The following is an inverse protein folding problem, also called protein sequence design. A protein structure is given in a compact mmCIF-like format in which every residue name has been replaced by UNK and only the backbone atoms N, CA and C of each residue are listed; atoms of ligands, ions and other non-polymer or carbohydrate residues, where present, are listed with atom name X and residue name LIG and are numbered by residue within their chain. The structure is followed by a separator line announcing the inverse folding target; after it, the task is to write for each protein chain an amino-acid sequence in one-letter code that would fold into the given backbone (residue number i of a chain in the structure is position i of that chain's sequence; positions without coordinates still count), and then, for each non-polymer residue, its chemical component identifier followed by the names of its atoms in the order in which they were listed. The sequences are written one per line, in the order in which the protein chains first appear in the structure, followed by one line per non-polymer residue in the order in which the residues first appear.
data_IF_910164780471
#
_entry.id   IF_910164780471
#
_cell.length_a   1.000
_cell.length_b   1.000
_cell.length_c   1.000
_cell.angle_alpha   90.00
_cell.angle_beta   90.00
_cell.angle_gamma   90.00
#
_symmetry.space_group_name_H-M   'P 1'
#
loop_
_entity.id
_entity.type
_entity.pdbx_description
1 polymer ?
#
# COMPACT_ATOMS: atom_id res chain seq x y z
N UNK A 1 19.61 10.99 -22.38
CA UNK A 1 19.68 9.37 -21.84
C UNK A 1 19.74 8.30 -23.11
N UNK A 2 20.77 7.94 -23.35
CA UNK A 2 20.60 6.62 -24.18
C UNK A 2 20.16 5.97 -23.88
N UNK A 3 18.89 5.26 -24.32
CA UNK A 3 17.80 4.28 -24.37
C UNK A 3 18.56 3.30 -24.66
N UNK A 4 19.70 2.88 -25.29
CA UNK A 4 20.23 1.91 -25.24
C UNK A 4 20.37 0.35 -24.92
N UNK A 5 19.99 -0.41 -25.29
CA UNK A 5 20.11 -2.07 -24.57
C UNK A 5 19.43 -2.34 -23.39
N UNK A 6 18.68 -2.00 -22.45
CA UNK A 6 17.83 -2.27 -21.38
C UNK A 6 17.07 -3.17 -21.60
N UNK A 7 16.19 -3.18 -23.13
CA UNK A 7 15.03 -4.16 -23.44
C UNK A 7 15.19 -5.46 -23.76
N UNK A 8 16.58 -5.99 -23.61
CA UNK A 8 16.97 -7.08 -24.02
C UNK A 8 17.70 -7.97 -22.89
N UNK A 9 17.51 -6.97 -21.96
CA UNK A 9 18.24 -8.38 -20.36
C UNK A 9 17.23 -8.47 -19.38
N UNK A 10 17.08 -9.03 -19.46
CA UNK A 10 15.87 -10.00 -18.55
C UNK A 10 16.63 -10.83 -17.67
N UNK A 11 17.43 -10.32 -17.18
CA UNK A 11 18.63 -10.92 -16.01
C UNK A 11 17.97 -11.03 -14.68
N UNK A 12 16.86 -9.89 -14.29
CA UNK A 12 16.61 -10.16 -13.18
C UNK A 12 14.93 -10.03 -13.03
N UNK A 13 14.61 -11.11 -13.63
CA UNK A 13 13.50 -11.51 -14.19
C UNK A 13 13.04 -13.34 -14.69
N UNK A 14 14.20 -13.74 -13.83
CA UNK A 14 14.25 -15.42 -14.09
C UNK A 14 13.33 -15.81 -13.32
N UNK A 15 12.75 -15.40 -12.03
CA UNK A 15 11.77 -16.14 -11.93
C UNK A 15 10.31 -16.76 -12.64
N UNK A 16 9.85 -15.08 -13.39
CA UNK A 16 9.06 -15.02 -14.05
C UNK A 16 9.31 -15.80 -15.36
N UNK A 17 10.56 -15.71 -16.13
CA UNK A 17 11.04 -16.46 -17.44
C UNK A 17 10.84 -18.33 -16.79
N UNK A 18 10.50 -18.75 -15.56
CA UNK A 18 10.34 -20.30 -15.06
C UNK A 18 8.93 -19.96 -15.43
N UNK A 19 8.07 -19.60 -14.89
CA UNK A 19 6.48 -19.38 -14.90
C UNK A 19 5.81 -19.63 -16.67
N UNK A 20 5.51 -21.28 -16.85
CA UNK A 20 5.36 -21.49 -17.66
C UNK A 20 3.66 -20.71 -18.67
N UNK A 21 3.05 -20.04 -17.40
CA UNK A 21 2.13 -19.08 -17.93
C UNK A 21 2.27 -17.73 -18.77
N UNK A 22 3.13 -17.11 -17.61
CA UNK A 22 3.99 -16.14 -18.23
C UNK A 22 4.75 -16.23 -19.11
N UNK A 23 5.30 -17.50 -19.55
CA UNK A 23 6.47 -17.48 -20.79
C UNK A 23 5.38 -18.06 -22.25
N UNK A 24 4.21 -18.38 -21.46
CA UNK A 24 2.84 -18.49 -22.81
C UNK A 24 2.45 -16.88 -23.44
N UNK A 25 2.19 -16.62 -22.15
CA UNK A 25 1.68 -15.23 -22.88
C UNK A 25 2.66 -14.34 -23.27
N UNK A 26 3.61 -14.12 -22.74
CA UNK A 26 4.87 -13.23 -23.84
C UNK A 26 5.31 -13.74 -25.04
N UNK A 27 5.16 -15.21 -25.56
CA UNK A 27 5.48 -15.81 -26.66
C UNK A 27 3.58 -15.87 -27.44
N UNK A 28 2.71 -15.43 -26.90
CA UNK A 28 1.29 -15.15 -27.34
C UNK A 28 1.29 -13.59 -27.75
N UNK A 29 1.62 -13.23 -27.23
CA UNK A 29 1.61 -11.14 -26.70
C UNK A 29 0.80 -10.88 -27.99
N UNK A 30 1.25 -10.63 -29.37
CA UNK A 30 0.89 -9.96 -30.33
C UNK A 30 -0.89 -10.49 -30.44
N UNK A 31 -1.06 -11.82 -30.64
CA UNK A 31 -2.16 -13.00 -30.13
C UNK A 31 -3.25 -12.05 -30.07
N UNK A 32 -2.93 -12.01 -28.65
CA UNK A 32 -3.64 -11.97 -27.30
C UNK A 32 -4.07 -10.61 -27.21
N UNK A 33 -2.94 -9.31 -28.12
CA UNK A 33 -3.22 -7.63 -28.10
C UNK A 33 -4.34 -8.53 -29.41
N UNK A 34 -4.91 -8.64 -30.78
CA UNK A 34 -5.23 -8.59 -31.27
C UNK A 34 -6.59 -9.29 -30.51
N UNK A 35 -6.86 -9.91 -30.37
CA UNK A 35 -7.87 -10.92 -29.38
C UNK A 35 -8.51 -9.85 -28.34
N UNK A 36 -7.79 -9.12 -27.66
CA UNK A 36 -8.30 -8.75 -26.66
C UNK A 36 -8.83 -7.08 -27.02
N UNK A 37 -8.65 -6.48 -27.85
CA UNK A 37 -8.15 -4.77 -28.46
C UNK A 37 -9.00 -5.04 -30.05
N UNK A 38 -9.05 -6.03 -30.59
CA UNK A 38 -10.06 -6.01 -32.21
C UNK A 38 -11.05 -7.37 -32.10
N UNK A 39 -10.86 -8.60 -32.38
CA UNK A 39 -11.40 -9.22 -32.03
C UNK A 39 -12.82 -9.84 -30.79
N UNK A 40 -12.55 -9.70 -30.07
CA UNK A 40 -13.91 -9.62 -28.57
C UNK A 40 -14.11 -8.19 -28.64
N UNK A 41 -13.58 -6.81 -28.83
CA UNK A 41 -14.67 -6.22 -28.92
C UNK A 41 -15.60 -6.27 -30.06
N UNK A 42 -15.03 -6.24 -31.63
CA UNK A 42 -15.66 -6.85 -32.70
C UNK A 42 -17.02 -7.64 -32.59
N UNK A 43 -16.60 -8.55 -31.33
CA UNK A 43 -17.57 -9.96 -31.14
C UNK A 43 -18.72 -9.46 -30.74
N UNK A 44 -18.33 -8.92 -29.84
CA UNK A 44 -19.40 -8.06 -28.48
C UNK A 44 -20.32 -6.92 -29.84
N UNK A 45 -19.22 -6.68 -30.19
CA UNK A 45 -19.92 -5.57 -31.27
C UNK A 45 -21.58 -6.34 -32.26
N UNK A 46 -20.99 -6.93 -32.57
CA UNK A 46 -21.74 -8.12 -33.65
C UNK A 46 -22.74 -8.57 -32.84
N UNK A 47 -22.49 -9.32 -31.29
CA UNK A 47 -23.57 -9.14 -30.98
C UNK A 47 -25.14 -8.31 -30.75
N UNK A 48 -24.60 -6.99 -30.25
CA UNK A 48 -24.88 -6.03 -30.34
C UNK A 48 -25.86 -5.37 -31.30
N UNK A 49 -25.57 -6.10 -32.87
CA UNK A 49 -25.77 -5.57 -34.03
C UNK A 49 -24.90 -4.31 -34.30
N UNK A 50 -24.00 -3.92 -33.75
CA UNK A 50 -23.25 -2.68 -34.41
C UNK A 50 -21.65 -3.15 -34.20
N UNK A 51 -20.70 -3.57 -34.83
CA UNK A 51 -19.38 -3.79 -34.73
C UNK A 51 -18.47 -2.55 -34.99
N UNK A 52 -18.99 -1.66 -35.80
CA UNK A 52 -18.49 -0.97 -35.53
C UNK A 52 -18.08 0.16 -33.95
N UNK A 53 -19.65 0.24 -33.59
CA UNK A 53 -19.61 0.64 -32.12
C UNK A 53 -18.45 -0.39 -30.98
N UNK A 54 -18.80 -1.67 -31.16
CA UNK A 54 -18.16 -2.27 -30.38
C UNK A 54 -16.78 -2.14 -30.32
N UNK A 55 -15.80 -1.75 -32.09
CA UNK A 55 -14.39 -1.86 -32.19
C UNK A 55 -14.25 -0.09 -31.66
N UNK A 56 -14.88 0.77 -31.76
CA UNK A 56 -14.82 2.41 -31.44
C UNK A 56 -14.96 2.58 -29.78
N UNK A 57 -16.02 1.97 -29.19
CA UNK A 57 -15.91 1.79 -27.93
C UNK A 57 -15.16 1.08 -26.90
N UNK A 58 -15.43 -0.04 -27.28
CA UNK A 58 -14.66 -1.80 -26.76
C UNK A 58 -13.48 -2.09 -27.14
N UNK A 59 -12.65 -1.70 -28.11
CA UNK A 59 -11.93 -1.60 -28.45
C UNK A 59 -10.73 -0.51 -28.15
N UNK A 60 -10.98 0.98 -29.19
CA UNK A 60 -10.00 2.10 -29.37
C UNK A 60 -10.45 2.96 -28.00
N UNK A 61 -11.40 2.88 -27.67
CA UNK A 61 -11.62 4.13 -26.51
C UNK A 61 -10.95 3.27 -25.42
N UNK A 62 -11.33 2.68 -24.62
CA UNK A 62 -11.10 1.14 -23.57
C UNK A 62 -9.71 1.58 -23.66
N UNK A 63 -9.06 1.24 -24.64
CA UNK A 63 -7.20 1.48 -24.33
C UNK A 63 -7.14 2.85 -24.42
N UNK A 64 -7.36 3.51 -25.12
CA UNK A 64 -6.84 5.56 -25.19
C UNK A 64 -7.13 5.88 -23.33
N UNK A 65 -8.58 5.26 -22.77
CA UNK A 65 -8.43 5.64 -21.69
C UNK A 65 -7.75 4.43 -20.39
N UNK A 66 -7.49 3.06 -20.89
CA UNK A 66 -6.60 2.38 -20.34
C UNK A 66 -5.18 3.12 -19.88
N UNK A 67 -4.46 3.76 -21.19
CA UNK A 67 -3.35 4.01 -21.41
C UNK A 67 -3.25 5.43 -20.69
N UNK A 68 -4.91 6.34 -20.53
CA UNK A 68 -4.18 7.42 -19.97
C UNK A 68 -4.13 7.64 -18.54
N UNK A 69 -5.04 6.64 -17.51
CA UNK A 69 -4.91 5.84 -16.21
C UNK A 69 -3.86 5.50 -16.56
N UNK A 70 -3.23 4.83 -16.39
CA UNK A 70 -1.66 4.21 -16.48
C UNK A 70 -0.75 4.77 -16.40
N UNK A 71 -0.43 6.58 -17.51
CA UNK A 71 0.06 7.45 -17.31
C UNK A 71 -0.17 8.51 -16.32
N UNK A 72 -1.27 8.44 -15.13
CA UNK A 72 -1.58 8.94 -14.49
C UNK A 72 -0.99 8.70 -12.84
N UNK A 73 -0.92 7.42 -13.22
CA UNK A 73 0.33 6.55 -11.92
C UNK A 73 1.83 7.33 -12.24
N UNK A 74 2.35 7.28 -13.34
CA UNK A 74 3.54 7.58 -13.42
C UNK A 74 3.82 8.90 -13.73
N UNK A 75 2.50 10.03 -13.60
CA UNK A 75 3.45 11.33 -13.59
C UNK A 75 1.90 11.90 -12.14
N UNK A 76 0.75 11.49 -12.45
CA UNK A 76 0.07 12.75 -11.39
C UNK A 76 0.34 12.25 -10.09
N UNK A 77 0.60 10.39 -9.73
CA UNK A 77 0.67 10.42 -8.56
C UNK A 77 2.13 10.20 -8.08
N UNK A 78 2.53 10.96 -8.88
CA UNK A 78 4.42 11.59 -8.19
C UNK A 78 4.03 13.13 -8.13
N UNK A 79 2.82 13.78 -8.36
CA UNK A 79 2.96 15.05 -8.39
C UNK A 79 1.82 15.72 -7.15
N UNK A 80 1.02 14.86 -6.97
CA UNK A 80 -0.35 15.18 -6.23
C UNK A 80 -0.71 14.13 -5.63
N UNK A 81 -1.02 14.42 -3.75
CA UNK A 81 -0.91 13.44 -2.82
C UNK A 81 0.33 13.63 -1.65
N UNK A 82 -0.41 12.53 -1.16
CA UNK A 82 0.64 12.76 -0.05
C UNK A 82 1.62 11.60 0.10
N UNK A 83 2.91 11.86 0.97
CA UNK A 83 3.96 10.95 1.37
C UNK A 83 3.57 10.79 2.49
N UNK A 84 3.49 9.35 3.05
CA UNK A 84 2.74 9.24 4.28
C UNK A 84 3.97 8.17 4.83
N UNK A 85 4.94 7.33 4.13
CA UNK A 85 5.58 6.37 4.53
C UNK A 85 7.09 6.99 4.62
N UNK A 86 7.39 7.38 3.15
CA UNK A 86 8.91 7.94 2.78
C UNK A 86 9.20 8.75 2.25
N UNK A 87 9.66 10.18 1.63
CA UNK A 87 9.95 10.96 0.69
C UNK A 87 11.59 10.47 -0.49
N UNK A 88 12.27 9.66 -0.04
CA UNK A 88 13.14 8.94 -0.94
C UNK A 88 12.62 8.59 -2.39
N UNK A 89 11.29 8.50 -2.40
CA UNK A 89 11.00 8.58 -3.93
C UNK A 89 10.10 9.99 -4.09
N UNK A 90 9.23 10.40 -5.07
CA UNK A 90 8.46 11.42 -5.50
C UNK A 90 6.80 10.68 -5.35
N UNK A 91 7.01 9.46 -5.21
CA UNK A 91 5.38 8.81 -4.90
C UNK A 91 4.62 9.25 -3.80
N UNK A 92 3.15 9.56 -3.88
CA UNK A 92 2.50 9.52 -3.19
C UNK A 92 1.40 9.15 -3.48
N UNK A 93 0.62 9.24 -1.91
CA UNK A 93 -1.17 8.42 -1.98
C UNK A 93 -1.94 9.44 -2.04
N UNK A 94 -2.94 9.34 -2.72
CA UNK A 94 -4.11 10.32 -3.25
C UNK A 94 -5.52 9.00 -3.71
N UNK A 95 -6.15 9.00 -2.39
CA UNK A 95 -7.25 8.31 -2.58
C UNK A 95 -8.05 8.71 -3.55
N UNK A 96 -8.45 9.43 -4.32
CA UNK A 96 -8.97 10.31 -5.50
C UNK A 96 -8.39 9.59 -7.05
N UNK A 97 -7.07 9.12 -7.08
CA UNK A 97 -6.35 8.94 -8.11
C UNK A 97 -6.67 7.37 -7.87
N UNK A 98 -6.60 6.45 -6.82
CA UNK A 98 -7.13 5.22 -6.65
C UNK A 98 -8.25 4.72 -7.46
N UNK A 99 -9.46 5.65 -7.30
CA UNK A 99 -10.42 5.33 -7.87
C UNK A 99 -10.45 4.78 -9.21
N UNK A 100 -9.37 5.92 -10.15
CA UNK A 100 -9.25 5.70 -11.33
C UNK A 100 -8.24 4.87 -11.98
N UNK A 101 -7.67 4.36 -11.16
CA UNK A 101 -6.04 3.68 -11.10
C UNK A 101 -5.86 2.38 -10.80
N UNK A 102 -7.48 2.02 -10.55
CA UNK A 102 -7.73 0.55 -9.91
C UNK A 102 -6.33 0.35 -8.43
N UNK A 103 -6.12 1.71 -7.70
CA UNK A 103 -6.14 0.57 -6.40
C UNK A 103 -4.67 1.38 -6.30
N UNK A 104 -3.57 1.74 -7.73
CA UNK A 104 -2.36 2.12 -7.87
C UNK A 104 -1.92 3.99 -7.04
N UNK A 105 -3.16 4.74 -6.83
CA UNK A 105 -3.52 5.69 -6.37
C UNK A 105 -2.54 6.10 -5.46
N UNK A 106 -2.25 4.47 -4.28
CA UNK A 106 -2.17 4.68 -3.12
C UNK A 106 -0.24 4.27 -3.29
N UNK A 107 0.53 4.89 -4.21
CA UNK A 107 1.55 5.12 -5.10
C UNK A 107 2.88 5.04 -4.05
N UNK A 108 2.61 5.92 -2.78
CA UNK A 108 3.74 5.89 -1.65
C UNK A 108 3.59 4.95 -0.90
N UNK A 109 2.30 4.13 -0.48
CA UNK A 109 2.68 2.80 -0.19
C UNK A 109 3.22 1.85 -0.90
N UNK A 110 2.99 1.59 -2.08
CA UNK A 110 3.54 0.51 -3.17
C UNK A 110 5.07 0.81 -3.70
N UNK A 111 5.59 1.76 -3.18
CA UNK A 111 6.94 1.95 -3.68
C UNK A 111 7.35 2.00 -2.24
N UNK A 112 6.76 2.12 -1.11
CA UNK A 112 7.70 1.65 0.35
C UNK A 112 7.84 0.40 0.43
N UNK A 113 6.87 -0.23 0.07
CA UNK A 113 6.31 -1.97 0.62
C UNK A 113 6.47 -2.40 -0.61
N UNK A 114 6.89 -2.99 -1.69
CA UNK A 114 7.08 -3.42 -3.10
C UNK A 114 6.59 -4.85 -2.96
N UNK A 115 6.79 -5.38 -2.12
CA UNK A 115 6.51 -6.59 -1.59
C UNK A 115 5.05 -7.29 -1.85
N UNK A 116 4.68 -5.81 -0.89
CA UNK A 116 3.17 -6.22 -0.57
C UNK A 116 1.67 -6.56 -1.77
N UNK A 117 1.28 -7.50 -1.42
CA UNK A 117 0.13 -7.81 -2.79
C UNK A 117 -0.62 -6.68 -2.88
N UNK A 118 -0.89 -5.88 -2.12
CA UNK A 118 -1.75 -4.83 -1.93
C UNK A 118 -1.41 -3.29 -1.97
N UNK A 119 -2.20 -2.65 -2.51
CA UNK A 119 -1.97 -0.75 -3.11
C UNK A 119 -2.29 -0.31 -1.82
N UNK A 120 -3.79 -1.06 -1.66
CA UNK A 120 -4.73 -0.21 -0.55
C UNK A 120 -4.33 -1.10 0.98
N UNK A 121 -3.96 -0.93 1.77
CA UNK A 121 -3.74 -1.48 3.20
C UNK A 121 -5.40 -1.68 3.91
N UNK A 122 -6.10 -0.63 3.95
CA UNK A 122 -7.13 -0.89 4.40
C UNK A 122 -8.36 -1.45 3.99
N UNK A 123 -9.14 -2.42 4.51
CA UNK A 123 -10.23 -2.98 4.04
C UNK A 123 -11.12 -2.37 3.02
N UNK A 124 -11.55 -1.05 3.43
CA UNK A 124 -11.90 0.07 2.73
C UNK A 124 -11.16 1.06 1.33
N UNK A 125 -10.40 0.57 1.68
CA UNK A 125 -9.14 1.08 0.03
C UNK A 125 -9.68 0.70 -0.83
N UNK A 126 -10.30 1.44 -1.81
CA UNK A 126 -10.21 1.16 -3.14
C UNK A 126 -9.33 0.21 -3.89
N UNK A 127 -9.36 -0.67 -3.96
CA UNK A 127 -8.08 -1.75 -4.31
C UNK A 127 -8.46 -2.93 -5.28
N UNK A 128 -9.15 -2.48 -6.22
CA UNK A 128 -10.05 -4.12 -7.20
C UNK A 128 -8.94 -5.21 -6.96
N UNK A 129 -7.54 -4.76 -7.48
CA UNK A 129 -6.17 -5.67 -7.78
C UNK A 129 -6.31 -6.44 -6.55
N UNK A 130 -6.39 -6.03 -5.62
CA UNK A 130 -6.11 -6.72 -4.23
C UNK A 130 -7.55 -7.64 -3.76
N UNK A 131 -8.73 -6.97 -4.27
CA UNK A 131 -9.88 -7.68 -3.96
C UNK A 131 -9.70 -8.94 -5.01
N UNK A 132 -9.77 -8.85 -6.24
CA UNK A 132 -9.13 -9.95 -6.95
C UNK A 132 -8.84 -11.11 -7.00
N UNK A 133 -7.18 -10.36 -6.54
CA UNK A 133 -5.90 -11.52 -5.72
C UNK A 133 -6.06 -12.13 -4.44
N UNK A 134 -7.32 -11.71 -3.93
CA UNK A 134 -7.98 -12.45 -2.60
C UNK A 134 -8.79 -13.37 -3.10
N UNK A 135 -9.81 -13.35 -4.27
CA UNK A 135 -10.84 -14.18 -4.60
C UNK A 135 -10.36 -15.40 -4.94
N UNK A 136 -9.07 -15.31 -5.85
CA UNK A 136 -8.46 -15.87 -7.13
C UNK A 136 -7.48 -17.08 -5.45
N UNK A 137 -7.36 -16.29 -4.81
CA UNK A 137 -6.49 -16.90 -3.36
C UNK A 137 -7.59 -18.14 -2.83
N UNK A 138 -8.59 -17.83 -2.63
CA UNK A 138 -9.62 -18.57 -2.04
C UNK A 138 -9.87 -19.72 -2.60
N UNK A 139 -9.75 -19.69 -4.09
CA UNK A 139 -10.44 -20.38 -4.93
C UNK A 139 -9.13 -21.33 -5.65
N UNK A 140 -8.13 -20.99 -5.12
CA UNK A 140 -5.91 -21.64 -5.30
C UNK A 140 -5.61 -21.32 -6.59
N UNK A 141 -6.18 -20.51 -7.21
CA UNK A 141 -5.49 -19.90 -8.07
C UNK A 141 -4.38 -18.89 -7.82
N UNK A 142 -3.87 -18.31 -6.74
CA UNK A 142 -2.97 -17.84 -6.35
C UNK A 142 -2.80 -18.41 -5.15
N UNK A 143 -1.09 -17.93 -4.89
CA UNK A 143 -0.59 -18.54 -3.21
C UNK A 143 0.56 -17.88 -2.99
N UNK A 144 0.42 -17.96 -1.65
CA UNK A 144 2.07 -16.93 -1.09
C UNK A 144 1.99 -15.70 -1.33
N UNK A 145 0.64 -15.27 -0.83
CA UNK A 145 0.41 -13.50 -0.81
C UNK A 145 0.93 -13.40 0.01
N UNK A 146 2.25 -12.26 -0.17
CA UNK A 146 3.17 -11.61 1.14
C UNK A 146 2.53 -10.13 1.22
N UNK A 147 2.65 -10.13 2.70
CA UNK A 147 1.50 -9.04 3.06
C UNK A 147 2.74 -8.51 4.46
N UNK A 148 2.64 -6.92 4.18
CA UNK A 148 3.31 -6.31 5.16
C UNK A 148 2.47 -6.25 6.52
N UNK A 149 3.42 -6.21 7.65
CA UNK A 149 2.52 -6.39 8.85
C UNK A 149 2.19 -4.83 9.56
N UNK A 150 1.16 -4.92 9.98
CA UNK A 150 0.25 -3.39 10.81
C UNK A 150 1.46 -2.60 11.17
N UNK A 151 2.63 -3.98 12.38
CA UNK A 151 3.22 -3.23 12.80
C UNK A 151 4.58 -2.71 12.19
N UNK A 152 4.94 -3.35 11.02
CA UNK A 152 5.99 -2.54 10.16
C UNK A 152 5.23 -1.02 9.69
N UNK A 153 4.45 -1.33 9.27
CA UNK A 153 3.45 -0.50 8.06
C UNK A 153 3.35 0.89 9.05
N UNK A 154 2.72 0.97 10.58
CA UNK A 154 3.22 1.91 11.63
C UNK A 154 4.13 1.99 12.31
N UNK A 155 5.06 1.53 12.05
CA UNK A 155 6.71 1.80 12.46
C UNK A 155 7.04 3.08 11.56
N UNK A 156 7.12 2.19 9.83
CA UNK A 156 7.89 3.06 8.82
C UNK A 156 6.99 4.56 8.85
N UNK A 157 5.89 4.50 9.22
CA UNK A 157 5.23 5.73 9.23
C UNK A 157 5.45 6.68 10.09
N UNK A 158 5.64 6.11 11.43
CA UNK A 158 5.93 7.17 12.46
C UNK A 158 7.40 7.49 12.60
N UNK A 159 8.09 6.18 11.90
CA UNK A 159 9.80 6.96 11.79
C UNK A 159 9.92 7.72 10.50
N UNK A 160 9.01 7.80 9.41
CA UNK A 160 9.38 8.91 8.55
C UNK A 160 8.76 10.14 9.47
N UNK A 161 7.76 10.23 10.06
CA UNK A 161 7.21 11.37 10.67
C UNK A 161 7.80 12.45 11.59
N UNK A 162 8.85 11.46 12.49
CA UNK A 162 9.73 11.80 13.38
C UNK A 162 11.23 12.47 12.78
N UNK A 163 11.80 12.08 11.74
CA UNK A 163 12.57 12.60 10.62
C UNK A 163 12.16 13.50 9.86
N UNK A 164 11.04 14.01 9.42
CA UNK A 164 10.50 15.03 8.60
C UNK A 164 10.06 16.26 10.07
N UNK A 165 9.69 15.64 11.27
CA UNK A 165 9.51 16.79 12.73
C UNK A 165 10.71 17.29 12.71
N UNK A 166 12.07 16.51 13.16
CA UNK A 166 13.32 16.74 13.31
C UNK A 166 14.02 17.46 12.65
N UNK A 167 13.72 17.28 11.00
CA UNK A 167 14.54 18.63 10.10
C UNK A 167 13.80 19.43 10.30
N UNK A 168 12.48 19.54 10.11
CA UNK A 168 11.86 20.81 10.39
C UNK A 168 11.92 21.59 11.68
N UNK A 169 12.43 21.21 13.04
CA UNK A 169 13.06 21.34 13.93
C UNK A 169 13.99 22.35 13.75
N UNK A 170 15.53 21.33 12.80
CA UNK A 170 16.56 21.95 12.73
C UNK A 170 16.28 23.26 11.63
N UNK A 171 15.68 23.12 10.51
CA UNK A 171 15.48 24.31 9.67
C UNK A 171 14.74 25.28 10.47
N UNK A 172 13.98 25.75 11.20
CA UNK A 172 13.07 26.72 11.57
C UNK A 172 14.38 27.03 13.26
N UNK A 173 15.18 26.58 13.00
CA UNK A 173 16.22 26.77 14.56
C UNK A 173 14.86 26.89 16.03
N UNK A 174 14.32 25.39 16.03
CA UNK A 174 13.15 25.58 17.17
C UNK A 174 13.91 25.15 18.27
N UNK A 175 13.27 25.07 19.21
CA UNK A 175 14.09 25.07 20.95
C UNK A 175 14.37 23.29 21.36
N UNK A 176 15.58 23.38 21.45
CA UNK A 176 15.93 22.21 22.01
C UNK A 176 15.52 20.80 22.49
N UNK A 177 14.20 21.78 23.75
CA UNK A 177 13.00 21.53 24.39
C UNK A 177 11.99 20.62 23.17
N UNK A 178 11.34 21.13 22.23
CA UNK A 178 10.65 20.51 21.45
C UNK A 178 11.32 19.09 20.62
N UNK A 179 13.02 19.06 20.03
CA UNK A 179 13.52 17.86 19.97
C UNK A 179 13.87 16.41 20.76
N UNK A 180 13.55 17.31 22.09
CA UNK A 180 13.71 16.42 23.38
C UNK A 180 12.20 15.86 23.94
N UNK A 181 10.88 16.46 23.63
CA UNK A 181 9.94 16.09 23.11
C UNK A 181 9.51 15.15 22.08
N UNK A 182 9.55 15.63 21.29
CA UNK A 182 9.72 14.81 20.15
C UNK A 182 10.35 13.25 20.21
N UNK A 183 11.39 13.51 20.90
CA UNK A 183 12.15 12.04 21.02
C UNK A 183 11.70 10.90 22.35
N UNK A 184 11.19 11.63 23.23
CA UNK A 184 10.25 10.84 24.08
C UNK A 184 8.95 10.20 23.99
N UNK A 185 8.46 11.31 22.66
CA UNK A 185 6.95 10.96 22.61
C UNK A 185 7.17 9.80 21.67
N UNK A 186 7.98 9.49 20.60
CA UNK A 186 8.64 8.83 20.12
C UNK A 186 9.21 7.54 20.10
N UNK A 187 9.94 7.45 21.68
CA UNK A 187 10.28 6.04 21.71
C UNK A 187 9.37 5.17 22.83
N UNK A 188 8.37 6.45 23.54
CA UNK A 188 6.73 5.96 23.89
C UNK A 188 6.10 5.53 22.99
N UNK A 189 5.80 5.72 21.83
CA UNK A 189 4.87 4.94 20.61
C UNK A 189 5.55 3.69 20.26
N UNK A 190 7.12 3.68 19.95
CA UNK A 190 7.81 2.37 19.82
C UNK A 190 7.34 1.44 20.51
N UNK A 191 7.36 1.78 22.75
CA UNK A 191 7.47 1.05 23.32
C UNK A 191 5.82 0.33 23.08
N UNK A 192 4.73 1.45 23.23
CA UNK A 192 4.01 0.99 22.67
C UNK A 192 3.06 -0.07 21.86
N UNK A 193 3.75 0.27 20.43
CA UNK A 193 3.82 -0.72 19.15
C UNK A 193 3.92 -2.04 19.33
N UNK A 194 5.28 -1.94 20.22
CA UNK A 194 5.71 -3.06 20.10
C UNK A 194 5.31 -4.06 21.55
N UNK A 195 4.71 -3.27 22.37
CA UNK A 195 3.27 -4.12 23.18
C UNK A 195 2.15 -4.52 22.88
N UNK A 196 1.80 -4.00 21.82
CA UNK A 196 0.27 -4.27 21.05
C UNK A 196 0.96 -5.58 20.07
N UNK A 197 1.83 -5.22 19.65
CA UNK A 197 2.27 -6.79 18.62
C UNK A 197 2.63 -7.65 19.37
N UNK A 198 3.43 -7.74 20.55
CA UNK A 198 3.65 -8.67 21.22
C UNK A 198 2.51 -9.24 22.08
N UNK A 199 1.42 -8.48 22.38
CA UNK A 199 0.14 -9.11 23.00
C UNK A 199 -1.02 -9.49 21.81
N UNK A 200 -0.95 -9.13 20.30
CA UNK A 200 -1.65 -9.45 19.21
C UNK A 200 -0.84 -11.14 18.84
N UNK A 201 0.60 -10.94 18.74
CA UNK A 201 0.97 -12.29 18.45
C UNK A 201 0.39 -13.24 19.79
N UNK A 202 0.27 -13.41 20.76
CA UNK A 202 -0.05 -14.43 22.00
C UNK A 202 -1.17 -14.17 22.10
N UNK A 203 -2.27 -13.40 21.31
CA UNK A 203 -3.67 -13.25 20.88
C UNK A 203 -3.60 -14.78 19.86
N UNK A 204 -2.94 -14.74 18.66
CA UNK A 204 -2.89 -15.95 17.86
C UNK A 204 -2.70 -16.77 17.91
N UNK A 205 -1.70 -16.68 19.10
CA UNK A 205 -0.87 -18.15 19.32
C UNK A 205 -1.95 -18.75 20.36
N UNK A 206 -2.92 -18.24 21.05
CA UNK A 206 -3.39 -18.60 21.75
C UNK A 206 -5.10 -19.22 21.17
N UNK A 207 -5.34 -18.23 19.89
CA UNK A 207 -6.42 -19.02 19.00
C UNK A 207 -6.09 -19.97 18.58
N UNK A 208 -4.92 -20.25 18.10
CA UNK A 208 -4.29 -21.80 17.28
C UNK A 208 -4.42 -22.65 18.09
N UNK A 209 -3.91 -22.72 19.50
CA UNK A 209 -3.77 -23.09 20.83
C UNK A 209 -5.60 -23.79 21.10
N UNK A 210 -6.82 -22.90 21.10
CA UNK A 210 -7.93 -22.81 21.12
C UNK A 210 -8.43 -24.28 20.06
N UNK A 211 -7.87 -23.70 18.67
CA UNK A 211 -8.37 -25.03 17.84
C UNK A 211 -7.77 -26.47 18.00
N UNK A 212 -6.64 -26.40 18.48
CA UNK A 212 -6.33 -27.93 19.18
C UNK A 212 -6.66 -28.85 20.78
N UNK A 213 -6.64 -27.49 21.49
CA UNK A 213 -7.07 -27.72 23.15
C UNK A 213 -8.07 -27.02 23.62
N UNK A 214 -8.65 -27.50 24.63
CA UNK A 214 -10.07 -26.75 25.17
C UNK A 214 -9.37 -25.27 25.66
N UNK A 215 -8.94 -24.67 25.94
CA UNK A 215 -8.86 -23.79 26.63
C UNK A 215 -9.97 -23.08 27.68
N UNK A 216 -9.63 -22.60 28.73
CA UNK A 216 -10.43 -22.18 29.86
C UNK A 216 -10.85 -20.76 29.27
N UNK A 217 -12.50 -20.88 29.73
CA UNK A 217 -13.07 -19.48 29.56
C UNK A 217 -12.81 -18.63 30.10
N UNK A 218 -12.04 -18.20 31.30
CA UNK A 218 -11.59 -17.16 31.69
C UNK A 218 -9.74 -16.51 31.04
N UNK A 219 -9.19 -17.45 30.60
CA UNK A 219 -7.95 -17.20 30.23
C UNK A 219 -8.11 -16.58 28.72
N UNK A 220 -9.14 -17.12 28.03
CA UNK A 220 -9.86 -16.01 26.79
C UNK A 220 -9.98 -14.62 27.36
N UNK A 221 -11.44 -14.89 28.20
CA UNK A 221 -11.75 -13.09 28.66
C UNK A 221 -10.13 -12.16 29.17
N UNK A 222 -9.13 -12.70 29.93
CA UNK A 222 -8.09 -12.37 30.08
C UNK A 222 -7.42 -11.04 28.94
N UNK A 223 -6.97 -12.22 27.87
CA UNK A 223 -5.93 -12.28 26.83
C UNK A 223 -6.98 -11.24 25.88
N UNK A 224 -8.40 -11.06 25.73
CA UNK A 224 -9.26 -10.26 25.11
C UNK A 224 -9.16 -8.95 25.54
N UNK A 225 -9.29 -8.90 27.20
CA UNK A 225 -9.62 -7.40 27.70
C UNK A 225 -8.01 -7.01 28.01
N UNK A 226 -7.39 -7.85 27.74
CA UNK A 226 -5.80 -7.15 27.81
C UNK A 226 -5.37 -6.78 26.64
N UNK A 227 -5.62 -7.54 24.96
CA UNK A 227 -5.55 -6.87 23.86
C UNK A 227 -6.17 -5.62 23.80
N UNK A 228 -7.30 -5.41 24.23
CA UNK A 228 -8.78 -4.27 24.06
C UNK A 228 -7.78 -3.00 24.74
N UNK A 229 -7.35 -2.92 26.16
CA UNK A 229 -6.64 -2.35 26.67
C UNK A 229 -5.72 -1.57 25.95
N UNK A 230 -4.08 -2.64 25.31
CA UNK A 230 -3.31 -2.06 24.86
C UNK A 230 -3.65 -1.38 23.42
N UNK A 231 -4.14 -2.59 23.19
CA UNK A 231 -5.15 -1.41 21.33
C UNK A 231 -5.16 -0.06 21.72
N UNK A 232 -6.69 0.09 22.93
CA UNK A 232 -6.88 2.01 23.61
C UNK A 232 -5.39 2.47 23.59
N UNK A 233 -4.84 2.45 24.13
CA UNK A 233 -3.28 2.88 24.58
C UNK A 233 -3.04 3.17 23.21
N UNK A 234 -2.18 2.48 22.02
CA UNK A 234 -1.75 2.64 21.21
C UNK A 234 -2.64 4.02 20.28
N UNK A 235 -4.13 3.67 20.63
CA UNK A 235 -4.94 4.63 19.73
C UNK A 235 -4.46 6.14 20.45
N UNK A 236 -4.57 6.38 21.63
CA UNK A 236 -3.99 7.43 22.83
C UNK A 236 -2.74 7.81 22.49
N UNK A 237 -1.67 7.12 22.66
CA UNK A 237 -0.42 7.14 21.98
C UNK A 237 -0.48 7.88 20.63
N UNK A 238 -1.17 7.29 19.45
CA UNK A 238 -1.18 7.96 18.12
C UNK A 238 -1.51 9.28 17.74
N UNK A 239 -2.89 9.75 18.84
CA UNK A 239 -3.37 11.12 18.67
C UNK A 239 -2.71 12.15 19.72
N UNK A 240 -1.84 11.68 21.00
CA UNK A 240 -0.58 12.66 21.44
C UNK A 240 0.25 12.75 19.97
N UNK A 241 0.71 11.75 19.57
CA UNK A 241 1.70 12.00 18.10
C UNK A 241 1.48 12.95 17.26
N UNK A 242 0.49 12.64 16.75
CA UNK A 242 -0.30 13.44 15.82
C UNK A 242 -0.95 15.00 16.58
N UNK A 243 -1.08 15.22 17.87
CA UNK A 243 -1.14 16.75 18.29
C UNK A 243 0.06 16.71 18.44
N UNK A 244 1.06 16.20 18.79
CA UNK A 244 2.96 17.06 18.57
C UNK A 244 3.10 17.62 17.41
N UNK A 245 2.71 16.40 16.76
CA UNK A 245 3.50 16.96 14.95
C UNK A 245 2.57 18.74 15.08
N UNK A 246 1.41 18.27 15.29
CA UNK A 246 0.21 19.17 14.52
C UNK A 246 0.83 20.80 15.24
N UNK A 247 1.00 20.75 16.20
CA UNK A 247 1.43 22.06 17.05
C UNK A 247 2.85 22.46 16.85
N UNK A 248 3.90 21.86 16.09
CA UNK A 248 5.52 22.08 15.72
C UNK A 248 5.12 23.31 15.28
N UNK A 249 5.84 24.47 15.87
CA UNK A 249 5.96 25.92 15.49
C UNK A 249 6.13 26.03 13.60
N UNK A 250 5.80 26.72 13.10
CA UNK A 250 5.35 26.83 11.74
C UNK A 250 6.54 28.05 11.09
N UNK A 251 6.99 28.66 12.27
CA UNK A 251 7.57 29.93 12.33
C UNK A 251 8.90 29.74 13.35
N UNK A 252 10.19 30.25 13.04
CA UNK A 252 11.31 30.46 14.01
C UNK A 252 10.95 31.62 15.14
N UNK A 253 11.37 31.04 16.49
CA UNK A 253 11.01 31.96 17.30
C UNK A 253 11.52 33.51 16.77
N UNK A 254 10.67 34.84 17.17
CA UNK A 254 11.01 35.97 16.27
C UNK A 254 12.46 36.18 17.87
N UNK A 255 13.59 36.53 16.96
CA UNK A 255 14.49 36.94 18.43
C UNK A 255 13.96 38.55 18.59
N UNK A 256 13.53 37.84 20.06
CA UNK A 256 13.46 39.61 20.65
C UNK A 256 14.76 40.23 21.10
#
# INVERSE_FOLDING_TARGET
RNYESASNDFSNVQDLERDPIVMWQHRNYLSLVLLANVALPAFLGFINGDIIAGLLLGGLLRLVINHHTTYLINSLAHMWGKQTYSNQVSARDNPFLALITFGEGYHNYHHTFQWDYRNGVKWWHFDPTKWIINLFSRVGLTYGLKRCSLEQIEKTKLDFQYHLAIQKCEQLNISNNWKEKLEVEYEQFLKTLQAWTDHRQAWYETKEKELKENLGKWDKLQLKSKYKEIHFKLKIQRTRWEFLISNLPNQAPNPG
#
